data_IF_549215040841
#
_entry.id   IF_549215040841
#
_cell.length_a   1.000
_cell.length_b   1.000
_cell.length_c   1.000
_cell.angle_alpha   90.00
_cell.angle_beta   90.00
_cell.angle_gamma   90.00
#
_symmetry.space_group_name_H-M   'P 1'
#
loop_
_entity.id
_entity.type
_entity.pdbx_description
1 polymer ?
#
# COMPACT_ATOMS: atom_id res chain seq x y z
N UNK A 1 -20.77 -10.77 27.04
CA UNK A 1 -19.75 -12.01 26.64
C UNK A 1 -18.09 -10.92 27.02
N UNK A 2 -17.05 -11.29 27.24
CA UNK A 2 -15.97 -10.32 27.32
C UNK A 2 -14.44 -11.27 26.34
N UNK A 3 -13.96 -10.07 25.72
CA UNK A 3 -13.01 -10.40 25.17
C UNK A 3 -12.14 -11.13 26.03
N UNK A 4 -11.07 -12.35 25.50
CA UNK A 4 -9.69 -12.34 26.26
C UNK A 4 -9.13 -11.55 26.66
N UNK A 5 -8.70 -11.88 27.69
CA UNK A 5 -7.05 -10.68 28.24
C UNK A 5 -6.43 -10.35 27.34
N UNK A 6 -5.76 -11.48 26.78
CA UNK A 6 -4.68 -11.02 25.61
C UNK A 6 -5.05 -10.79 24.45
N UNK A 7 -6.34 -10.41 23.78
CA UNK A 7 -7.04 -10.04 22.78
C UNK A 7 -6.48 -8.40 22.34
N UNK A 8 -5.46 -8.42 21.40
CA UNK A 8 -4.98 -7.38 20.47
C UNK A 8 -6.00 -6.99 19.76
N UNK A 9 -6.12 -5.43 20.22
CA UNK A 9 -6.83 -4.32 19.80
C UNK A 9 -6.20 -3.69 18.65
N UNK A 10 -6.56 -3.85 17.76
CA UNK A 10 -5.97 -3.22 16.43
C UNK A 10 -6.69 -2.34 15.37
N UNK A 11 -5.93 -0.95 15.00
CA UNK A 11 -6.67 -0.28 13.67
C UNK A 11 -6.11 -0.85 12.55
N UNK A 12 -6.37 -0.54 11.42
CA UNK A 12 -5.60 -0.72 9.86
C UNK A 12 -6.10 0.45 9.09
N UNK A 13 -4.77 1.18 8.61
CA UNK A 13 -5.13 2.14 7.05
C UNK A 13 -5.18 1.27 5.93
N UNK A 14 -4.46 2.18 4.57
CA UNK A 14 -4.06 2.23 3.48
C UNK A 14 -3.30 3.50 2.97
N UNK A 15 -2.26 3.33 2.20
CA UNK A 15 -1.14 4.39 1.92
C UNK A 15 -2.51 5.23 1.52
N UNK A 16 -2.87 5.03 0.01
CA UNK A 16 -4.19 5.81 -0.95
C UNK A 16 -4.27 6.58 -0.06
N UNK A 17 -4.80 5.77 0.68
CA UNK A 17 -6.30 6.65 1.64
C UNK A 17 -6.19 7.58 2.37
N UNK A 18 -4.91 7.66 3.31
CA UNK A 18 -4.57 8.29 4.37
C UNK A 18 -3.54 9.14 4.28
N UNK A 19 -2.58 8.79 2.98
CA UNK A 19 -1.38 9.57 3.63
C UNK A 19 -1.42 11.62 2.38
N UNK A 20 -1.83 11.13 1.83
CA UNK A 20 -2.06 12.10 1.04
C UNK A 20 -0.11 12.44 0.54
N UNK A 21 -0.24 13.54 0.39
CA UNK A 21 1.19 14.00 -0.02
C UNK A 21 1.68 13.93 -1.75
N UNK A 22 1.04 13.49 -2.48
CA UNK A 22 0.70 12.83 -3.73
C UNK A 22 1.97 12.70 -4.72
N UNK A 23 2.50 14.23 -4.38
CA UNK A 23 3.82 14.86 -4.78
C UNK A 23 5.34 15.42 -4.25
N UNK A 24 4.91 14.74 -3.06
CA UNK A 24 6.20 14.64 -1.90
C UNK A 24 7.01 13.91 -1.75
N UNK A 25 8.14 14.40 -1.23
CA UNK A 25 8.97 13.60 -0.65
C UNK A 25 9.65 12.45 -1.99
N UNK A 26 9.51 12.97 -3.31
CA UNK A 26 10.05 12.24 -4.04
C UNK A 26 9.10 10.94 -4.53
N UNK A 27 7.62 10.85 -4.19
CA UNK A 27 6.47 9.86 -4.63
C UNK A 27 6.29 10.12 -6.21
N UNK A 28 6.20 8.70 -6.79
CA UNK A 28 5.79 8.61 -7.85
C UNK A 28 3.90 8.92 -8.56
N UNK A 29 3.37 8.90 -9.47
CA UNK A 29 1.69 8.57 -9.43
C UNK A 29 1.88 7.01 -9.30
N UNK A 30 0.34 6.77 -8.49
CA UNK A 30 0.04 5.16 -8.60
C UNK A 30 -1.07 4.99 -9.65
N UNK A 31 -1.23 3.84 -9.98
CA UNK A 31 -2.73 3.56 -10.62
C UNK A 31 -4.16 4.29 -10.19
N UNK A 32 -4.11 4.63 -8.75
CA UNK A 32 -5.06 5.33 -8.23
C UNK A 32 -5.39 6.85 -8.21
N UNK A 33 -3.86 7.36 -8.20
CA UNK A 33 -3.57 9.22 -8.95
C UNK A 33 -4.21 8.84 -9.57
N UNK A 34 -3.97 8.17 -10.98
CA UNK A 34 -4.82 8.41 -12.26
C UNK A 34 -5.83 8.15 -12.31
N UNK A 35 -6.39 6.81 -11.63
CA UNK A 35 -7.71 6.63 -11.89
C UNK A 35 -9.27 7.99 -11.31
N UNK A 36 -8.53 8.01 -9.89
CA UNK A 36 -9.53 8.93 -9.63
C UNK A 36 -9.65 10.49 -10.20
N UNK A 37 -8.13 10.79 -10.83
CA UNK A 37 -8.45 12.19 -11.62
C UNK A 37 -9.22 11.81 -13.26
N UNK A 38 -9.18 10.88 -13.32
CA UNK A 38 -9.93 10.49 -14.50
C UNK A 38 -11.78 10.75 -14.13
N UNK A 39 -12.11 11.87 -15.19
CA UNK A 39 -13.20 12.31 -15.23
C UNK A 39 -14.52 10.85 -15.03
N UNK A 40 -15.65 10.53 -14.20
CA UNK A 40 -16.22 9.69 -14.20
C UNK A 40 -16.27 8.88 -13.31
N UNK A 41 -14.68 8.51 -12.42
CA UNK A 41 -14.68 7.20 -12.14
C UNK A 41 -14.89 7.44 -11.00
N UNK A 42 -14.46 8.26 -10.36
CA UNK A 42 -14.79 8.69 -8.49
C UNK A 42 -15.78 9.61 -8.77
N UNK A 43 -17.13 9.42 -7.54
CA UNK A 43 -17.76 10.22 -7.58
C UNK A 43 -17.30 11.41 -6.62
N UNK A 44 -18.03 12.86 -7.41
CA UNK A 44 -17.76 14.20 -7.13
C UNK A 44 -16.04 14.47 -7.33
N UNK A 45 -15.55 13.57 -8.19
CA UNK A 45 -14.31 13.86 -8.80
C UNK A 45 -13.46 14.36 -7.52
N UNK A 46 -12.95 13.33 -6.01
CA UNK A 46 -12.34 12.95 -4.88
C UNK A 46 -11.25 12.58 -5.26
N UNK A 47 -10.23 12.86 -4.74
CA UNK A 47 -8.80 12.42 -5.03
C UNK A 47 -7.95 12.00 -3.91
N UNK A 48 -7.15 11.33 -3.62
CA UNK A 48 -6.32 11.14 -2.41
C UNK A 48 -4.95 11.79 -2.38
N UNK A 49 -4.98 13.00 -3.28
CA UNK A 49 -4.16 14.26 -3.12
C UNK A 49 -3.83 14.84 -1.63
N UNK A 50 -4.62 14.79 -0.31
CA UNK A 50 -4.40 15.33 0.52
C UNK A 50 -4.38 14.42 1.58
N UNK A 51 -5.86 13.57 1.46
CA UNK A 51 -6.57 12.62 2.30
C UNK A 51 -6.88 13.47 3.69
N UNK A 52 -6.42 12.23 4.55
CA UNK A 52 -5.86 12.72 5.89
C UNK A 52 -4.80 13.52 6.37
N UNK A 53 -4.15 13.87 5.18
CA UNK A 53 -2.26 14.10 5.34
C UNK A 53 -1.72 13.60 6.47
N UNK A 54 -1.62 11.77 6.42
CA UNK A 54 -0.88 11.35 7.54
C UNK A 54 1.14 11.25 7.27
N UNK A 55 0.95 11.80 5.60
CA UNK A 55 2.28 11.94 5.58
C UNK A 55 3.15 12.64 6.91
N UNK A 56 2.48 14.20 6.61
CA UNK A 56 2.72 14.82 7.75
C UNK A 56 2.31 15.04 9.02
N UNK A 57 0.95 14.13 9.50
CA UNK A 57 0.48 14.17 10.25
C UNK A 57 0.78 13.00 11.35
N UNK A 58 1.03 11.50 10.67
CA UNK A 58 1.48 10.72 11.61
C UNK A 58 1.91 10.92 12.95
N UNK A 59 2.67 11.88 13.74
CA UNK A 59 3.14 11.93 14.91
C UNK A 59 1.92 12.48 16.03
N UNK A 60 0.65 13.05 15.38
CA UNK A 60 -0.80 13.00 15.68
C UNK A 60 -0.99 11.96 16.02
N UNK A 61 -1.57 11.24 14.65
CA UNK A 61 -2.33 10.14 14.54
C UNK A 61 -1.49 9.09 15.59
N UNK A 62 -0.78 8.82 15.62
CA UNK A 62 -0.05 7.84 16.70
C UNK A 62 -0.44 8.11 17.98
N UNK A 63 -0.39 9.47 18.06
CA UNK A 63 -0.78 10.00 20.07
C UNK A 63 -2.22 9.82 20.30
N UNK A 64 -2.79 9.52 19.14
CA UNK A 64 -4.22 8.89 18.89
C UNK A 64 -4.53 7.96 18.89
N UNK A 65 -3.78 6.97 18.75
CA UNK A 65 -3.93 5.67 18.70
C UNK A 65 -3.32 5.08 20.24
N UNK A 66 -2.69 6.24 20.26
CA UNK A 66 -2.02 5.39 22.25
C UNK A 66 -3.19 6.09 23.34
N UNK A 67 -3.79 6.95 23.16
CA UNK A 67 -4.75 7.61 23.80
C UNK A 67 -5.62 6.56 23.76
N UNK A 68 -6.50 6.39 22.58
CA UNK A 68 -7.47 5.31 22.66
C UNK A 68 -7.06 3.84 23.38
N UNK A 69 -5.76 3.25 23.39
CA UNK A 69 -5.31 1.83 23.77
C UNK A 69 -4.85 0.77 22.74
N UNK A 70 -4.43 1.31 21.91
CA UNK A 70 -4.40 0.70 20.54
C UNK A 70 -3.22 0.49 20.74
N UNK A 71 -3.17 -1.51 20.47
CA UNK A 71 -1.74 -2.26 20.70
C UNK A 71 -1.42 -2.54 19.51
N UNK A 72 -2.12 -2.62 18.79
CA UNK A 72 -1.27 -3.11 16.98
C UNK A 72 -1.72 -2.00 16.11
N UNK A 73 -1.42 -1.57 14.95
CA UNK A 73 -1.27 -1.10 13.95
C UNK A 73 -1.29 -1.69 12.43
N UNK A 74 -2.33 -1.35 11.37
CA UNK A 74 -1.56 -2.13 10.41
C UNK A 74 -1.83 -1.16 9.43
N UNK A 75 -0.86 -0.80 8.41
CA UNK A 75 -0.41 0.44 7.36
C UNK A 75 -0.11 -0.55 5.99
N UNK A 76 -0.66 0.20 4.90
CA UNK A 76 0.33 -0.14 3.91
C UNK A 76 1.96 0.52 3.31
N UNK A 77 2.91 0.10 2.94
CA UNK A 77 3.86 0.73 2.22
C UNK A 77 3.00 1.36 0.71
N UNK A 78 3.33 2.65 0.74
CA UNK A 78 3.09 2.64 -1.09
C UNK A 78 4.48 2.74 -1.95
N UNK A 79 3.88 1.55 -2.50
CA UNK A 79 5.37 1.17 -3.59
C UNK A 79 5.82 2.24 -4.44
N UNK A 80 5.23 3.30 -5.09
CA UNK A 80 5.51 4.62 -6.26
C UNK A 80 6.10 5.67 -4.39
N UNK A 81 6.35 5.33 -3.53
CA UNK A 81 6.96 6.06 -2.67
C UNK A 81 8.42 5.60 -2.18
N UNK A 82 8.53 4.23 -2.25
CA UNK A 82 9.81 3.35 -1.86
C UNK A 82 10.66 3.52 -3.03
N UNK A 83 9.77 2.87 -4.32
CA UNK A 83 10.43 2.75 -5.51
C UNK A 83 9.72 3.51 -6.65
N UNK A 84 10.13 4.94 -7.11
CA UNK A 84 8.72 5.64 -7.64
C UNK A 84 9.23 5.53 -9.28
N UNK A 85 9.73 4.58 -9.60
CA UNK A 85 9.93 4.37 -10.61
C UNK A 85 9.70 2.72 -10.97
N UNK A 86 9.03 2.16 -10.06
CA UNK A 86 8.55 0.54 -9.88
C UNK A 86 9.42 -0.33 -9.79
N UNK A 87 10.99 -0.20 -10.15
CA UNK A 87 11.85 -1.01 -10.31
C UNK A 87 13.29 -0.15 -9.92
N UNK A 88 14.17 -0.62 -9.57
CA UNK A 88 15.86 0.01 -9.61
C UNK A 88 15.79 0.91 -7.93
N UNK A 89 16.36 2.03 -8.20
CA UNK A 89 16.58 2.95 -6.89
C UNK A 89 15.88 3.28 -6.38
N UNK A 90 16.01 3.05 -5.39
CA UNK A 90 14.88 3.07 -3.62
C UNK A 90 14.65 4.81 -3.66
N UNK A 91 13.86 5.46 -2.98
CA UNK A 91 13.75 6.79 -2.54
C UNK A 91 14.15 7.23 -1.01
N UNK A 92 14.98 7.74 -0.79
CA UNK A 92 15.13 7.51 0.90
C UNK A 92 14.40 8.76 1.31
N UNK A 93 13.90 9.45 0.82
CA UNK A 93 12.92 10.10 1.42
C UNK A 93 11.35 8.94 1.99
N UNK A 94 11.15 8.50 0.77
CA UNK A 94 9.68 7.11 1.21
C UNK A 94 10.14 6.30 2.30
N UNK A 95 11.91 5.58 2.36
CA UNK A 95 12.01 5.04 2.82
C UNK A 95 12.02 5.87 4.56
N UNK A 96 12.71 6.86 5.14
CA UNK A 96 12.88 7.97 6.47
C UNK A 96 11.16 7.92 6.67
N UNK A 97 10.12 8.44 5.82
CA UNK A 97 9.01 8.31 6.24
C UNK A 97 8.75 7.24 7.17
N UNK A 98 8.44 5.59 6.79
CA UNK A 98 8.31 4.68 6.86
C UNK A 98 9.31 4.33 7.93
N UNK A 99 10.57 4.97 7.99
CA UNK A 99 11.25 4.62 9.12
C UNK A 99 10.85 5.46 10.76
N UNK A 100 10.05 6.20 10.39
CA UNK A 100 9.59 7.18 11.73
C UNK A 100 8.54 7.00 12.25
N UNK A 101 7.83 6.45 11.13
CA UNK A 101 6.17 6.02 11.33
C UNK A 101 6.04 5.06 12.01
N UNK A 102 7.23 3.52 11.94
CA UNK A 102 7.56 2.69 12.13
C UNK A 102 8.49 3.11 14.23
N UNK A 103 9.19 3.91 13.79
CA UNK A 103 9.68 3.47 15.23
C UNK A 103 8.98 4.21 16.02
N UNK A 104 8.05 5.53 15.48
CA UNK A 104 6.82 6.65 16.48
C UNK A 104 5.86 5.64 17.34
N UNK A 105 5.80 4.26 16.33
CA UNK A 105 4.58 3.32 16.37
C UNK A 105 5.18 2.47 17.89
N UNK A 106 6.56 2.15 17.66
CA UNK A 106 7.30 1.46 18.44
C UNK A 106 7.39 2.25 20.21
N UNK A 107 7.48 3.48 19.87
CA UNK A 107 8.00 4.31 21.16
C UNK A 107 6.67 4.06 21.56
N UNK A 108 5.52 4.49 20.93
CA UNK A 108 4.10 4.69 21.37
C UNK A 108 3.57 3.01 22.21
N UNK A 109 4.31 1.76 21.71
CA UNK A 109 4.01 0.67 22.69
C UNK A 109 2.97 -0.07 21.46
N UNK A 110 2.87 0.29 20.44
CA UNK A 110 1.97 0.14 19.29
C UNK A 110 2.98 -0.96 18.71
N UNK A 111 2.09 -2.31 18.24
CA UNK A 111 2.95 -3.07 16.71
C UNK A 111 2.60 -2.82 15.64
N UNK A 112 3.96 -2.80 15.19
CA UNK A 112 3.66 -2.62 13.62
C UNK A 112 3.17 -4.02 13.00
N UNK A 113 2.50 -3.75 12.10
CA UNK A 113 1.90 -4.77 10.88
C UNK A 113 1.97 -4.01 9.56
N UNK A 114 2.78 -4.67 8.26
CA UNK A 114 2.81 -3.83 7.40
C UNK A 114 2.66 -4.81 6.21
N UNK A 115 2.02 -3.71 5.30
CA UNK A 115 1.18 -4.31 3.88
C UNK A 115 2.06 -3.80 2.98
N UNK A 116 2.57 -5.12 2.23
CA UNK A 116 3.32 -4.39 0.61
C UNK A 116 2.45 -3.68 0.03
N UNK A 117 1.37 -4.60 -0.09
CA UNK A 117 0.67 -3.57 -1.62
C UNK A 117 -0.92 -3.44 -1.04
N UNK A 118 -1.41 -2.16 -1.15
CA UNK A 118 -3.11 -2.18 -1.01
C UNK A 118 -3.06 -1.01 -2.64
N UNK A 119 -2.90 -1.58 -3.82
CA UNK A 119 -3.56 -1.10 -4.74
C UNK A 119 -3.26 -0.19 -5.53
N UNK A 120 -1.73 0.63 -5.10
CA UNK A 120 -1.23 1.69 -5.56
C UNK A 120 -0.14 1.18 -5.88
N UNK A 121 -0.06 -0.15 -7.05
CA UNK A 121 0.98 0.31 -8.21
C UNK A 121 1.44 1.29 -8.69
N UNK A 122 2.75 1.43 -8.91
CA UNK A 122 3.32 2.50 -9.76
C UNK A 122 2.26 2.95 -11.03
N UNK A 123 2.19 3.71 -11.16
CA UNK A 123 1.87 4.11 -12.86
C UNK A 123 2.56 3.41 -13.66
N UNK A 124 3.75 3.87 -14.09
CA UNK A 124 4.80 3.33 -15.00
C UNK A 124 4.94 1.69 -15.01
N UNK A 125 4.97 0.71 -14.26
CA UNK A 125 4.14 -0.29 -14.00
C UNK A 125 3.22 -1.00 -14.78
N UNK A 126 1.88 0.49 -14.26
CA UNK A 126 1.17 0.34 -15.43
C UNK A 126 0.81 0.17 -16.19
N UNK A 127 1.80 1.06 -16.89
CA UNK A 127 1.91 1.80 -18.49
C UNK A 127 2.58 0.37 -19.20
N UNK A 128 3.85 -0.50 -18.33
CA UNK A 128 3.97 -1.71 -18.98
C UNK A 128 3.16 -3.28 -18.54
N UNK A 129 1.42 -3.01 -18.64
CA UNK A 129 0.31 -3.95 -18.34
C UNK A 129 0.24 -4.10 -16.91
N UNK A 130 1.27 -3.65 -16.05
CA UNK A 130 0.76 -3.55 -14.67
C UNK A 130 0.46 -5.78 -13.97
N UNK A 131 -0.12 -5.58 -13.39
CA UNK A 131 -0.67 -6.98 -12.89
C UNK A 131 -1.00 -8.00 -13.92
N UNK A 132 -1.25 -7.67 -14.99
CA UNK A 132 -1.29 -8.54 -16.59
C UNK A 132 -0.39 -8.89 -16.96
N UNK A 133 0.88 -8.35 -16.82
CA UNK A 133 2.41 -8.55 -17.29
C UNK A 133 3.47 -9.66 -16.48
N UNK A 134 3.62 -10.28 -16.59
CA UNK A 134 4.18 -11.37 -15.74
C UNK A 134 5.36 -10.96 -15.16
N UNK A 135 5.96 -9.62 -15.56
CA UNK A 135 7.37 -9.55 -15.06
C UNK A 135 7.33 -8.73 -13.88
N UNK A 136 5.79 -8.33 -13.58
CA UNK A 136 5.21 -7.73 -11.92
C UNK A 136 5.60 -8.68 -11.06
N UNK A 137 5.97 -9.77 -11.51
CA UNK A 137 5.94 -11.19 -10.20
C UNK A 137 7.50 -10.81 -9.43
N UNK A 138 8.33 -10.46 -10.44
CA UNK A 138 10.16 -10.67 -10.04
C UNK A 138 10.13 -9.03 -9.35
N UNK A 139 9.36 -7.96 -10.01
CA UNK A 139 9.36 -6.31 -9.71
C UNK A 139 8.64 -6.36 -8.52
N UNK A 140 7.78 -7.27 -8.12
CA UNK A 140 6.60 -7.36 -6.85
C UNK A 140 7.99 -7.75 -5.32
N UNK A 141 8.58 -9.00 -5.93
CA UNK A 141 9.42 -9.40 -5.20
C UNK A 141 10.81 -8.90 -4.64
N UNK A 142 11.65 -8.14 -5.32
CA UNK A 142 12.45 -7.06 -5.32
C UNK A 142 12.38 -5.83 -4.13
N UNK A 143 10.76 -5.28 -4.51
CA UNK A 143 10.23 -4.21 -3.99
C UNK A 143 9.89 -4.91 -2.28
N UNK A 144 9.67 -6.07 -2.10
CA UNK A 144 9.45 -7.05 -1.08
C UNK A 144 10.65 -6.82 -0.31
N UNK A 145 11.20 -7.44 -0.94
CA UNK A 145 12.85 -7.28 -0.58
C UNK A 145 13.74 -6.11 0.29
N UNK A 146 13.61 -5.13 -0.48
CA UNK A 146 13.77 -3.84 -0.43
C UNK A 146 13.10 -3.40 0.86
N UNK A 147 11.96 -3.54 1.08
CA UNK A 147 11.06 -3.51 2.29
C UNK A 147 11.31 -3.92 3.33
N UNK A 148 11.64 -5.56 3.45
CA UNK A 148 11.85 -6.38 4.18
C UNK A 148 13.67 -5.91 4.64
N UNK A 149 14.85 -5.60 3.72
CA UNK A 149 15.90 -4.91 4.25
C UNK A 149 15.76 -4.09 4.88
N UNK A 150 14.82 -2.91 5.14
CA UNK A 150 14.55 -1.90 5.41
C UNK A 150 13.97 -1.51 6.75
N UNK A 151 13.10 -2.56 6.61
CA UNK A 151 12.08 -2.16 8.23
C UNK A 151 11.69 -3.72 8.60
N UNK A 152 12.45 -5.09 8.08
CA UNK A 152 12.25 -6.67 8.96
C UNK A 152 12.73 -6.51 10.26
N UNK A 153 13.24 -5.48 10.75
CA UNK A 153 13.85 -5.74 12.19
C UNK A 153 12.98 -5.48 13.19
N UNK A 154 11.90 -4.84 12.91
CA UNK A 154 10.82 -3.87 14.08
C UNK A 154 9.97 -4.39 13.19
N UNK A 155 9.44 -4.59 11.85
CA UNK A 155 7.86 -4.77 11.53
C UNK A 155 7.80 -6.42 12.02
N UNK A 156 6.81 -6.53 12.81
CA UNK A 156 6.60 -8.26 13.67
C UNK A 156 5.55 -8.89 12.30
N UNK A 157 4.63 -8.19 11.80
CA UNK A 157 4.18 -8.65 10.71
C UNK A 157 3.51 -8.37 9.64
N UNK A 158 3.63 -9.68 8.54
CA UNK A 158 3.59 -8.67 7.10
C UNK A 158 2.99 -9.00 6.59
N UNK A 159 1.52 -8.58 5.30
CA UNK A 159 0.57 -8.80 4.74
C UNK A 159 1.19 -8.53 2.94
N UNK A 160 0.93 -9.53 2.56
CA UNK A 160 2.10 -9.19 0.97
C UNK A 160 0.93 -8.58 0.15
N UNK A 161 0.00 -9.10 -0.27
CA UNK A 161 -1.24 -8.39 -0.86
C UNK A 161 -2.44 -8.40 -0.10
N UNK A 162 -3.00 -6.72 -0.29
CA UNK A 162 -4.38 -6.87 0.54
C UNK A 162 -5.26 -7.11 -0.62
N UNK A 163 -6.28 -7.99 -0.30
CA UNK A 163 -7.74 -8.16 -1.11
C UNK A 163 -7.48 -8.42 -2.47
N UNK A 164 -6.61 -9.71 -2.83
CA UNK A 164 -6.10 -9.90 -4.38
C UNK A 164 -7.59 -10.10 -5.22
N UNK A 165 -8.90 -10.70 -4.87
CA UNK A 165 -9.81 -10.66 -5.63
C UNK A 165 -10.57 -9.20 -6.21
N UNK A 166 -9.92 -8.45 -5.41
CA UNK A 166 -10.29 -6.55 -5.52
C UNK A 166 -9.75 -6.15 -6.80
N UNK A 167 -8.47 -6.47 -6.38
CA UNK A 167 -7.42 -6.12 -7.43
C UNK A 167 -7.44 -6.67 -9.11
N UNK A 168 -7.78 -8.12 -8.92
CA UNK A 168 -7.91 -8.59 -9.97
C UNK A 168 -9.24 -8.08 -10.76
N UNK A 169 -10.45 -8.34 -9.96
CA UNK A 169 -11.84 -8.81 -10.56
C UNK A 169 -12.39 -7.01 -10.49
N UNK A 170 -12.34 -6.24 -9.73
CA UNK A 170 -12.95 -5.05 -9.53
C UNK A 170 -11.81 -4.49 -10.96
N UNK A 171 -10.70 -4.46 -10.33
CA UNK A 171 -9.59 -3.44 -11.11
C UNK A 171 -9.73 -3.83 -12.95
N UNK A 172 -9.65 -5.31 -12.71
CA UNK A 172 -9.41 -5.66 -14.11
C UNK A 172 -10.60 -6.24 -14.90
N UNK A 173 -11.76 -6.65 -14.37
CA UNK A 173 -12.70 -7.20 -14.91
C UNK A 173 -13.99 -6.54 -15.12
N UNK A 174 -14.49 -6.12 -13.68
CA UNK A 174 -15.36 -4.87 -13.81
C UNK A 174 -14.85 -3.18 -13.92
N UNK A 175 -13.78 -2.82 -13.60
CA UNK A 175 -13.44 -1.63 -14.21
C UNK A 175 -13.43 -0.56 -12.85
N UNK A 176 -14.54 -0.89 -12.03
CA UNK A 176 -14.36 0.26 -10.67
C UNK A 176 -13.39 0.49 -9.80
N UNK A 177 -12.63 -0.28 -9.94
CA UNK A 177 -11.84 0.29 -9.70
C UNK A 177 -9.84 0.37 -10.54
N UNK A 178 -9.56 0.96 -9.64
CA UNK A 178 -7.65 1.10 -10.61
C UNK A 178 -7.62 -0.32 -10.97
N UNK A 179 -6.80 -0.31 -12.05
CA UNK A 179 -6.54 0.63 -13.27
C UNK A 179 -7.82 0.82 -14.21
N UNK A 180 -8.64 -0.07 -13.72
CA UNK A 180 -10.19 0.62 -14.34
C UNK A 180 -10.28 -0.28 -16.11
N UNK A 181 -9.94 -1.12 -15.60
CA UNK A 181 -9.77 -2.16 -17.24
C UNK A 181 -10.78 -2.70 -17.11
N UNK A 182 -11.79 -3.53 -18.21
CA UNK A 182 -12.64 -4.18 -18.44
C UNK A 182 -12.64 -5.72 -19.18
N UNK A 183 -11.48 -6.20 -19.13
CA UNK A 183 -11.15 -7.62 -19.53
C UNK A 183 -11.05 -8.68 -18.76
N UNK A 184 -11.70 -9.98 -19.56
CA UNK A 184 -11.37 -10.90 -18.28
C UNK A 184 -10.44 -11.72 -18.46
N UNK A 185 -9.91 -11.74 -20.07
CA UNK A 185 -7.96 -12.43 -19.87
C UNK A 185 -6.84 -11.76 -19.19
N UNK A 186 -7.24 -10.07 -19.25
CA UNK A 186 -6.54 -9.75 -18.22
C UNK A 186 -6.42 -9.71 -16.94
N UNK A 187 -7.81 -9.63 -16.43
CA UNK A 187 -8.20 -9.96 -15.17
C UNK A 187 -7.84 -11.42 -14.81
N UNK A 188 -7.63 -12.85 -15.49
CA UNK A 188 -7.61 -14.12 -15.11
C UNK A 188 -5.54 -14.17 -15.11
N UNK A 189 -4.96 -13.38 -16.09
CA UNK A 189 -3.89 -12.91 -15.91
C UNK A 189 -3.08 -12.30 -14.55
N UNK A 190 -4.14 -10.99 -14.41
CA UNK A 190 -3.64 -10.41 -13.25
C UNK A 190 -3.64 -11.50 -12.03
N UNK A 191 -4.57 -12.23 -11.73
CA UNK A 191 -5.47 -13.23 -10.89
C UNK A 191 -4.30 -14.12 -10.77
N UNK A 192 -3.81 -14.75 -11.91
CA UNK A 192 -2.23 -15.44 -11.72
C UNK A 192 -0.99 -14.67 -11.01
N UNK A 193 -0.54 -14.07 -11.78
CA UNK A 193 0.56 -13.31 -11.60
C UNK A 193 -0.06 -12.73 -9.93
N UNK A 194 -0.25 -11.86 -9.61
CA UNK A 194 -0.67 -11.71 -7.89
C UNK A 194 -0.55 -12.94 -7.01
N UNK A 195 -1.10 -14.00 -7.80
CA UNK A 195 -0.71 -15.43 -6.80
C UNK A 195 0.57 -15.67 -6.83
N UNK A 196 1.72 -15.69 -7.49
CA UNK A 196 2.65 -15.77 -7.77
C UNK A 196 4.01 -14.84 -7.50
N UNK A 197 3.54 -13.75 -7.10
CA UNK A 197 3.69 -12.62 -6.17
C UNK A 197 3.74 -12.65 -5.09
N UNK A 198 2.90 -13.07 -4.70
CA UNK A 198 2.59 -13.83 -3.38
C UNK A 198 3.38 -14.40 -2.94
N UNK A 199 3.63 -15.48 -3.61
CA UNK A 199 4.38 -16.96 -3.60
C UNK A 199 6.05 -16.52 -3.84
N UNK A 200 6.48 -15.80 -4.47
CA UNK A 200 7.74 -15.04 -4.38
C UNK A 200 8.31 -14.16 -3.55
N UNK A 201 7.54 -13.53 -3.00
CA UNK A 201 7.24 -12.65 -1.92
C UNK A 201 7.43 -13.19 -0.43
N UNK A 202 7.08 -14.27 -0.35
CA UNK A 202 7.41 -14.96 1.05
C UNK A 202 8.49 -16.08 1.49
#
# INVERSE_FOLDING_TARGET
>A
MSFPEDFNWGTATASYQIEGAFNDGGRSASIWDTFSKTPGKVVNGDTGDVACDHYHRYPEDIKIMKDLGIQSYRFSLAWPRIIPNGTGATNKHGIDFYDRLIDGLLEAGIQPTATLYHWDLPQVLQDKGGWANRDIVSEFADYATVAAEAFGDRVANWITINEPWCVTWLGHFVGVHAPGIKDLETAVAAAHHTALAHAEAT
#
